data_IF_718807140974
#
_entry.id   IF_718807140974
#
_cell.length_a   1.000
_cell.length_b   1.000
_cell.length_c   1.000
_cell.angle_alpha   90.00
_cell.angle_beta   90.00
_cell.angle_gamma   90.00
#
_symmetry.space_group_name_H-M   'P 1'
#
loop_
_entity.id
_entity.type
_entity.pdbx_description
1 polymer ?
#
# COMPACT_ATOMS: atom_id res chain seq x y z
N UNK A 1 24.86 23.68 -25.36
CA UNK A 1 25.07 24.68 -23.61
C UNK A 1 26.23 25.31 -23.75
N UNK A 2 26.00 26.49 -23.66
CA UNK A 2 26.50 27.96 -23.35
C UNK A 2 27.89 27.35 -22.00
N UNK A 3 28.91 27.60 -22.49
CA UNK A 3 30.31 27.96 -21.45
C UNK A 3 30.13 29.13 -21.42
N UNK A 4 30.12 29.60 -19.73
CA UNK A 4 30.88 30.78 -19.59
C UNK A 4 31.72 30.69 -18.18
N UNK A 5 32.78 30.52 -19.11
CA UNK A 5 34.54 30.76 -18.56
C UNK A 5 35.13 31.69 -18.44
N UNK A 6 34.53 32.19 -17.71
CA UNK A 6 35.59 33.73 -17.40
C UNK A 6 37.04 33.67 -17.11
N UNK A 7 37.61 34.27 -17.79
CA UNK A 7 39.15 34.30 -18.00
C UNK A 7 40.04 35.27 -16.88
N UNK A 8 40.81 34.95 -16.26
CA UNK A 8 41.31 36.02 -15.33
C UNK A 8 42.82 34.85 -15.02
N UNK A 9 43.88 34.85 -15.01
CA UNK A 9 45.19 35.38 -14.81
C UNK A 9 45.46 33.75 -13.48
N UNK A 10 46.53 33.35 -14.31
CA UNK A 10 47.68 32.71 -13.49
C UNK A 10 47.50 31.74 -12.05
N UNK A 11 47.73 30.45 -13.30
CA UNK A 11 49.20 29.29 -12.09
C UNK A 11 48.49 29.60 -10.78
N UNK A 12 47.78 28.62 -10.57
CA UNK A 12 47.64 27.15 -9.69
C UNK A 12 46.76 26.22 -9.84
N UNK A 13 47.40 25.15 -10.13
CA UNK A 13 47.25 23.76 -10.54
C UNK A 13 45.64 23.14 -10.05
N UNK A 14 44.91 23.93 -11.20
CA UNK A 14 43.28 22.93 -10.71
C UNK A 14 43.23 21.68 -10.44
N UNK A 15 43.07 20.94 -9.85
CA UNK A 15 43.03 19.47 -9.66
C UNK A 15 41.59 19.27 -9.78
N UNK A 16 41.66 19.36 -11.48
CA UNK A 16 40.36 18.59 -12.46
C UNK A 16 40.03 17.22 -12.37
N UNK A 17 39.35 16.82 -10.22
CA UNK A 17 38.92 15.79 -10.02
C UNK A 17 37.50 15.72 -11.51
N UNK A 18 37.60 14.61 -12.22
CA UNK A 18 36.59 14.43 -12.71
C UNK A 18 36.06 13.99 -11.82
N UNK A 19 34.87 14.49 -11.00
CA UNK A 19 33.19 13.89 -10.70
C UNK A 19 32.76 13.63 -11.95
N UNK A 20 33.20 12.52 -12.46
CA UNK A 20 31.92 11.79 -13.22
C UNK A 20 30.64 11.73 -12.59
N UNK A 21 29.73 12.31 -13.25
CA UNK A 21 28.52 12.37 -12.72
C UNK A 21 27.74 10.63 -12.48
N UNK A 22 28.46 9.71 -13.06
CA UNK A 22 28.36 8.59 -12.55
C UNK A 22 29.06 7.95 -11.43
N UNK A 23 29.91 8.69 -10.72
CA UNK A 23 30.68 8.80 -8.82
C UNK A 23 29.30 9.49 -8.14
N UNK A 24 28.54 10.52 -8.78
CA UNK A 24 27.57 11.29 -7.51
C UNK A 24 26.41 10.30 -8.14
N UNK A 25 26.25 9.75 -9.04
CA UNK A 25 24.57 9.03 -9.40
C UNK A 25 25.00 7.85 -8.47
N UNK A 26 25.96 6.81 -8.04
CA UNK A 26 26.69 5.85 -7.55
C UNK A 26 26.32 5.59 -5.73
N UNK A 27 26.30 7.01 -5.48
CA UNK A 27 26.27 7.37 -4.06
C UNK A 27 24.61 7.11 -3.19
N UNK A 28 23.70 7.38 -4.24
CA UNK A 28 22.42 7.33 -4.00
C UNK A 28 22.24 5.32 -3.90
N UNK A 29 22.06 5.20 -3.11
CA UNK A 29 21.23 3.46 -2.75
C UNK A 29 20.53 3.61 -3.18
N UNK A 30 19.44 3.43 -3.86
CA UNK A 30 18.03 3.27 -4.03
C UNK A 30 17.65 2.32 -2.92
N UNK A 31 16.74 2.86 -2.39
CA UNK A 31 16.16 1.80 -1.08
C UNK A 31 14.88 0.86 -1.80
N UNK A 32 15.82 -0.54 -2.47
CA UNK A 32 14.71 -1.34 -2.76
C UNK A 32 13.97 -1.95 -1.55
N UNK A 33 12.99 -1.74 -1.34
CA UNK A 33 11.86 -2.45 0.07
C UNK A 33 11.50 -3.63 -0.20
N UNK A 34 12.08 -4.56 -1.60
CA UNK A 34 11.65 -5.75 -1.93
C UNK A 34 12.77 -6.89 -1.86
N UNK A 35 14.03 -6.66 -1.87
CA UNK A 35 15.24 -6.79 -1.10
C UNK A 35 15.55 -7.19 0.41
N UNK A 36 15.77 -8.01 0.32
CA UNK A 36 15.35 -8.43 2.55
C UNK A 36 15.51 -9.61 2.68
N UNK A 37 15.32 -10.08 3.90
CA UNK A 37 15.09 -10.70 4.63
C UNK A 37 14.36 -10.87 5.99
N UNK A 38 14.11 -12.01 6.07
CA UNK A 38 13.02 -11.97 7.62
C UNK A 38 13.75 -12.21 8.58
N UNK A 39 13.58 -11.31 9.61
CA UNK A 39 14.39 -11.59 11.17
C UNK A 39 13.32 -11.40 12.47
N UNK A 40 14.01 -12.15 13.24
CA UNK A 40 13.39 -12.17 14.66
C UNK A 40 13.31 -10.75 14.78
N UNK A 41 12.32 -9.57 15.52
CA UNK A 41 11.87 -8.53 15.88
C UNK A 41 10.98 -8.78 16.91
N UNK A 42 11.81 -8.97 18.08
CA UNK A 42 11.51 -7.96 19.52
C UNK A 42 10.46 -7.41 19.84
N UNK A 43 10.18 -6.23 18.86
CA UNK A 43 8.93 -4.99 19.08
C UNK A 43 7.75 -5.74 18.90
N UNK A 44 6.69 -4.80 19.35
CA UNK A 44 4.99 -5.63 19.38
C UNK A 44 4.60 -5.85 18.26
N UNK A 45 3.81 -6.51 17.68
CA UNK A 45 3.30 -7.29 16.95
C UNK A 45 2.79 -5.79 16.46
N UNK A 46 2.31 -5.49 15.04
CA UNK A 46 1.53 -4.50 14.20
C UNK A 46 0.32 -4.44 14.91
N UNK A 47 -0.66 -5.48 15.43
CA UNK A 47 -1.68 -5.37 15.97
C UNK A 47 -2.66 -7.10 16.85
N UNK A 48 -3.25 -7.30 17.28
CA UNK A 48 -3.48 -8.47 18.23
C UNK A 48 -4.47 -9.16 17.51
N UNK A 49 -4.96 -10.48 17.27
CA UNK A 49 -6.01 -11.20 16.73
C UNK A 49 -7.46 -10.85 17.75
N UNK A 50 -7.35 -9.56 18.53
CA UNK A 50 -8.58 -9.47 19.16
C UNK A 50 -9.02 -8.35 18.28
N UNK A 51 -8.65 -7.94 16.99
CA UNK A 51 -8.93 -7.19 16.11
C UNK A 51 -10.48 -7.56 15.50
N UNK A 52 -11.42 -6.49 15.45
CA UNK A 52 -12.49 -6.84 14.92
C UNK A 52 -12.69 -7.33 13.51
N UNK A 53 -11.80 -6.65 12.50
CA UNK A 53 -11.99 -6.63 11.30
C UNK A 53 -11.30 -8.43 10.73
N UNK A 54 -10.94 -8.88 11.58
CA UNK A 54 -10.07 -10.48 11.59
C UNK A 54 -11.06 -10.96 11.24
N UNK A 55 -11.42 -12.14 9.92
CA UNK A 55 -12.39 -12.97 9.88
C UNK A 55 -11.52 -14.42 10.96
N UNK A 56 -12.66 -15.20 11.35
CA UNK A 56 -12.52 -15.92 12.28
C UNK A 56 -11.30 -17.26 11.69
N UNK A 57 -11.23 -17.35 10.61
CA UNK A 57 -10.36 -18.53 9.75
C UNK A 57 -9.08 -18.05 10.26
N UNK A 58 -8.69 -16.49 9.93
CA UNK A 58 -7.37 -15.93 10.27
C UNK A 58 -7.11 -15.77 11.60
N UNK A 59 -7.65 -16.26 12.82
CA UNK A 59 -7.45 -15.55 14.09
C UNK A 59 -6.58 -17.43 14.30
N UNK A 60 -5.12 -17.35 13.75
CA UNK A 60 -4.21 -18.53 14.36
C UNK A 60 -4.82 -19.14 15.76
N UNK A 61 -4.02 -18.03 16.46
CA UNK A 61 -4.16 -18.36 17.94
C UNK A 61 -5.62 -18.67 18.62
N UNK A 62 -6.89 -18.07 18.34
CA UNK A 62 -7.91 -18.56 18.33
C UNK A 62 -8.30 -19.31 18.24
N UNK A 63 -8.07 -20.08 16.83
CA UNK A 63 -8.27 -21.30 16.30
C UNK A 63 -7.22 -22.53 16.79
N UNK A 64 -7.15 -22.15 18.39
CA UNK A 64 -5.97 -23.35 18.68
C UNK A 64 -4.11 -23.51 17.99
N UNK A 65 -3.36 -22.84 17.50
CA UNK A 65 -1.99 -22.70 17.14
C UNK A 65 -1.61 -22.62 18.84
N UNK A 66 -0.60 -23.56 19.16
CA UNK A 66 0.17 -23.52 20.20
C UNK A 66 1.21 -22.52 19.84
N UNK A 67 1.86 -22.29 18.94
CA UNK A 67 3.21 -21.55 19.18
C UNK A 67 3.02 -19.96 18.69
N UNK A 68 3.91 -19.04 19.04
CA UNK A 68 3.42 -17.82 19.07
C UNK A 68 4.57 -17.11 17.95
N UNK A 69 6.04 -17.36 17.68
CA UNK A 69 7.09 -17.00 17.00
C UNK A 69 6.58 -16.42 15.64
N UNK A 70 5.52 -16.89 14.77
CA UNK A 70 5.46 -16.18 13.56
C UNK A 70 4.98 -14.78 13.52
N UNK A 71 4.46 -14.38 14.81
CA UNK A 71 4.05 -12.92 14.70
C UNK A 71 5.32 -11.88 15.18
N UNK A 72 6.34 -12.65 15.14
CA UNK A 72 7.56 -11.46 15.59
C UNK A 72 8.85 -11.45 14.38
N UNK A 73 8.07 -12.04 13.57
CA UNK A 73 9.25 -11.86 12.13
C UNK A 73 8.82 -10.24 11.44
N UNK A 74 9.55 -9.76 10.87
CA UNK A 74 9.94 -8.73 9.76
C UNK A 74 10.59 -8.69 9.56
N UNK A 75 10.97 -8.12 8.05
CA UNK A 75 11.06 -7.59 6.83
C UNK A 75 12.05 -7.02 6.96
N UNK A 76 13.51 -6.92 6.95
CA UNK A 76 14.57 -6.58 6.81
C UNK A 76 14.84 -6.05 5.41
N UNK A 77 15.04 -4.88 5.19
CA UNK A 77 15.28 -4.62 3.86
C UNK A 77 17.19 -4.05 3.88
N UNK A 78 17.59 -5.12 2.73
CA UNK A 78 19.29 -4.66 3.21
C UNK A 78 19.30 -3.26 2.43
N UNK A 79 18.85 -2.93 1.55
CA UNK A 79 19.40 -2.08 0.53
C UNK A 79 18.88 -0.35 1.36
N UNK A 80 17.81 -0.41 2.10
CA UNK A 80 17.46 0.29 3.13
C UNK A 80 18.16 0.17 4.06
N UNK A 81 19.01 -0.79 4.81
CA UNK A 81 19.52 -0.94 6.28
C UNK A 81 18.90 -1.44 7.56
N UNK A 82 17.70 -1.64 7.27
CA UNK A 82 16.14 -1.45 8.47
C UNK A 82 15.20 -2.64 8.41
N UNK A 83 13.95 -2.78 9.11
CA UNK A 83 13.18 -3.08 8.66
C UNK A 83 12.15 -2.51 8.50
N UNK A 84 11.61 -2.43 7.44
CA UNK A 84 10.00 -1.46 7.36
C UNK A 84 8.84 -2.07 7.48
N UNK A 85 8.27 -0.54 8.44
CA UNK A 85 7.08 -1.07 9.57
C UNK A 85 6.00 0.15 8.95
N UNK A 86 4.96 -0.39 8.34
CA UNK A 86 3.73 0.52 8.73
C UNK A 86 3.38 1.10 9.26
N UNK A 87 3.77 2.64 9.12
CA UNK A 87 3.14 3.95 10.03
C UNK A 87 1.55 4.06 9.68
N UNK A 88 0.96 3.75 10.46
CA UNK A 88 -0.89 3.48 10.47
C UNK A 88 -0.80 5.45 10.47
N UNK A 89 -0.39 6.04 11.22
CA UNK A 89 -0.39 7.61 11.22
C UNK A 89 -0.08 8.53 9.78
N UNK A 90 1.02 8.40 9.32
CA UNK A 90 1.88 8.26 8.23
C UNK A 90 0.47 8.08 6.80
N UNK A 91 0.14 6.78 6.73
CA UNK A 91 -0.90 6.36 5.70
C UNK A 91 -2.06 7.31 5.90
N UNK A 92 -2.60 7.15 6.83
CA UNK A 92 -3.81 7.95 7.18
C UNK A 92 -3.79 9.43 6.68
N UNK A 93 -2.92 10.15 7.04
CA UNK A 93 -2.30 11.67 6.58
C UNK A 93 -2.46 12.07 5.26
N UNK A 94 -1.92 10.93 4.45
CA UNK A 94 -1.32 10.53 3.25
C UNK A 94 -3.23 10.61 2.20
N UNK A 95 -4.25 9.54 3.17
CA UNK A 95 -5.57 9.13 2.51
C UNK A 95 -6.44 10.01 2.83
N UNK A 96 -6.01 11.01 3.54
CA UNK A 96 -6.92 12.30 3.96
C UNK A 96 -7.67 12.90 3.42
N UNK A 97 -9.08 13.02 3.57
CA UNK A 97 -10.20 13.58 2.37
C UNK A 97 -9.95 12.85 0.86
N UNK A 98 -9.71 11.69 0.96
CA UNK A 98 -9.69 10.76 -0.21
C UNK A 98 -9.94 9.29 0.44
N UNK A 99 -10.95 8.62 -1.05
CA UNK A 99 -11.59 7.05 -0.96
C UNK A 99 -10.19 6.26 -1.65
N UNK A 100 -9.97 5.49 -1.51
CA UNK A 100 -9.18 4.42 -1.70
C UNK A 100 -9.89 2.81 -1.91
N UNK A 101 -10.18 3.16 -3.13
CA UNK A 101 -10.67 1.11 -3.54
C UNK A 101 -9.31 0.56 -3.34
N UNK A 102 -9.04 -0.83 -3.02
CA UNK A 102 -8.58 -2.13 -2.93
C UNK A 102 -9.34 -3.33 -3.53
N UNK A 103 -8.86 -3.49 -4.63
CA UNK A 103 -9.51 -4.47 -5.55
C UNK A 103 -9.15 -5.74 -6.38
N UNK A 104 -9.27 -6.70 -5.80
CA UNK A 104 -8.24 -8.07 -5.87
C UNK A 104 -9.28 -9.45 -5.43
N UNK A 105 -8.66 -10.49 -5.57
CA UNK A 105 -9.70 -11.79 -4.54
C UNK A 105 -9.62 -11.98 -2.91
N UNK A 106 -9.43 -13.19 -3.03
CA UNK A 106 -9.67 -13.43 -1.79
C UNK A 106 -8.33 -13.53 -0.87
N UNK A 107 -6.78 -13.46 -1.50
CA UNK A 107 -5.71 -12.55 -0.25
C UNK A 107 -6.07 -11.15 -0.71
N UNK A 108 -6.60 -10.15 -1.21
CA UNK A 108 -7.00 -9.39 -1.15
C UNK A 108 -8.12 -8.56 0.11
N UNK A 109 -9.31 -9.47 -0.20
CA UNK A 109 -10.49 -8.77 1.48
C UNK A 109 -10.15 -9.58 2.31
N UNK A 110 -9.61 -11.01 2.00
CA UNK A 110 -10.06 -11.61 3.16
C UNK A 110 -8.03 -11.83 4.05
N UNK A 111 -7.41 -10.99 3.75
CA UNK A 111 -5.97 -10.97 4.13
C UNK A 111 -5.53 -9.39 4.27
N UNK A 112 -5.13 -9.04 3.10
CA UNK A 112 -4.27 -7.69 3.17
C UNK A 112 -5.50 -6.55 3.64
N UNK A 113 -6.33 -6.16 3.06
CA UNK A 113 -7.50 -5.51 3.62
C UNK A 113 -7.61 -5.58 5.61
N UNK A 114 -7.78 -6.80 5.55
CA UNK A 114 -8.22 -6.98 7.51
C UNK A 114 -7.00 -6.57 8.38
N UNK A 115 -5.79 -6.87 7.39
CA UNK A 115 -4.97 -6.67 8.43
C UNK A 115 -4.30 -5.22 8.30
N UNK A 116 -4.49 -4.32 7.11
CA UNK A 116 -4.35 -3.02 6.90
C UNK A 116 -5.33 -2.44 7.94
N UNK A 117 -6.81 -2.94 8.05
CA UNK A 117 -8.08 -2.23 8.66
C UNK A 117 -7.62 -2.24 10.26
N UNK A 118 -7.08 -3.58 10.53
CA UNK A 118 -6.46 -3.58 12.35
C UNK A 118 -5.08 -2.76 12.25
N UNK A 119 -4.11 -2.62 11.62
CA UNK A 119 -3.39 -1.62 12.03
C UNK A 119 -3.75 -0.26 12.15
N UNK A 120 -4.74 0.41 11.54
CA UNK A 120 -5.91 1.48 11.52
C UNK A 120 -6.04 1.43 12.73
N UNK A 121 -6.86 0.93 13.06
CA UNK A 121 -7.70 0.61 13.99
C UNK A 121 -7.22 0.44 15.33
N UNK A 122 -6.05 0.44 15.16
CA UNK A 122 -4.96 0.91 16.54
C UNK A 122 -4.47 2.44 17.15
N UNK A 123 -4.81 3.28 15.88
CA UNK A 123 -4.59 4.72 16.27
C UNK A 123 -5.56 5.60 16.11
N UNK A 124 -6.78 5.07 15.86
CA UNK A 124 -7.91 5.65 14.77
C UNK A 124 -9.60 4.89 14.63
N UNK A 125 -10.36 5.25 15.05
CA UNK A 125 -11.89 4.83 14.99
C UNK A 125 -12.45 4.32 13.04
N UNK A 126 -12.17 2.94 12.73
CA UNK A 126 -13.08 2.41 11.75
C UNK A 126 -13.83 2.03 11.77
N UNK A 127 -15.38 2.76 11.44
CA UNK A 127 -16.51 2.13 11.24
C UNK A 127 -16.31 0.89 9.97
N UNK A 128 -17.19 -0.25 10.40
CA UNK A 128 -17.58 -1.27 9.62
C UNK A 128 -18.54 -0.41 8.65
N UNK A 129 -17.99 -0.12 7.59
CA UNK A 129 -19.44 -0.07 6.92
C UNK A 129 -20.35 -0.62 5.79
N UNK A 130 -21.33 -0.60 4.85
CA UNK A 130 -21.95 -1.22 4.40
C UNK A 130 -21.35 -2.52 3.43
N UNK A 131 -22.00 -3.20 3.59
CA UNK A 131 -21.80 -4.19 2.26
C UNK A 131 -22.82 -4.00 1.43
N UNK A 132 -22.25 -3.63 -0.02
CA UNK A 132 -22.98 -3.82 -0.95
C UNK A 132 -22.96 -4.99 -2.48
N UNK A 133 -23.53 -5.40 -2.60
CA UNK A 133 -23.73 -6.46 -3.89
C UNK A 133 -23.62 -5.53 -5.01
N UNK A 134 -22.50 -5.50 -5.76
CA UNK A 134 -22.52 -4.85 -6.80
C UNK A 134 -23.08 -5.64 -8.50
N UNK A 135 -24.42 -5.09 -8.62
CA UNK A 135 -24.78 -5.63 -9.95
C UNK A 135 -24.03 -5.70 -10.99
N UNK A 136 -23.65 -7.11 -10.98
CA UNK A 136 -23.40 -7.44 -12.16
C UNK A 136 -24.89 -7.71 -13.39
N UNK A 137 -24.53 -6.52 -13.91
CA UNK A 137 -25.84 -6.38 -15.22
C UNK A 137 -26.44 -7.48 -15.77
N UNK A 138 -27.73 -7.91 -15.85
CA UNK A 138 -28.82 -9.12 -16.27
C UNK A 138 -28.36 -9.77 -16.79
N UNK A 139 -26.80 -9.80 -17.56
CA UNK A 139 -25.98 -10.94 -18.42
C UNK A 139 -25.09 -11.86 -18.00
N UNK A 140 -25.11 -11.72 -16.80
CA UNK A 140 -23.37 -11.94 -15.55
C UNK A 140 -24.45 -13.34 -15.07
N UNK A 141 -24.52 -14.65 -16.20
CA UNK A 141 -24.79 -15.83 -15.55
C UNK A 141 -23.49 -16.82 -14.88
N UNK A 142 -22.96 -16.15 -15.24
CA UNK A 142 -21.38 -17.34 -14.90
C UNK A 142 -20.73 -16.39 -13.77
N UNK A 143 -20.52 -15.08 -13.77
CA UNK A 143 -19.93 -14.56 -12.96
C UNK A 143 -20.54 -13.97 -11.44
N UNK A 144 -19.89 -14.49 -10.20
CA UNK A 144 -20.20 -13.69 -9.30
C UNK A 144 -20.61 -12.11 -9.23
N UNK A 145 -21.69 -12.02 -8.59
CA UNK A 145 -21.87 -10.57 -8.54
C UNK A 145 -20.36 -9.60 -7.69
N UNK A 146 -19.72 -8.94 -8.03
CA UNK A 146 -18.93 -7.82 -7.04
C UNK A 146 -19.37 -7.38 -5.59
N UNK A 147 -19.05 -7.67 -4.78
CA UNK A 147 -19.04 -7.59 -3.70
C UNK A 147 -18.20 -6.28 -3.05
N UNK A 148 -18.84 -5.26 -2.83
CA UNK A 148 -17.63 -4.05 -2.19
C UNK A 148 -17.92 -3.59 -0.92
N UNK A 149 -17.28 -4.18 0.09
CA UNK A 149 -17.12 -3.70 1.21
C UNK A 149 -16.42 -2.22 2.04
N UNK A 150 -17.24 -0.98 2.69
CA UNK A 150 -16.93 0.07 2.67
C UNK A 150 -16.46 0.46 4.07
N UNK A 151 -15.59 1.22 4.67
CA UNK A 151 -14.91 0.93 5.52
C UNK A 151 -14.35 2.46 5.79
N UNK A 152 -15.09 3.11 6.88
CA UNK A 152 -15.53 4.59 7.02
C UNK A 152 -14.16 5.02 8.45
N UNK A 153 -13.59 6.04 7.91
CA UNK A 153 -12.41 6.65 9.15
C UNK A 153 -12.71 8.56 9.52
N UNK A 154 -13.65 8.64 9.87
CA UNK A 154 -14.43 9.90 10.45
C UNK A 154 -13.22 10.93 10.59
N UNK A 155 -12.57 10.78 11.82
CA UNK A 155 -10.98 11.45 12.04
C UNK A 155 -10.13 12.10 10.94
N UNK A 156 -10.64 11.26 9.99
CA UNK A 156 -9.55 11.77 8.42
C UNK A 156 -10.40 12.36 7.15
N UNK A 157 -11.72 12.05 7.78
CA UNK A 157 -12.54 12.16 6.18
C UNK A 157 -12.10 11.09 4.73
N UNK A 158 -11.78 10.04 5.58
CA UNK A 158 -11.12 8.87 4.79
C UNK A 158 -12.17 7.89 4.20
N UNK A 159 -11.70 6.94 3.68
CA UNK A 159 -12.66 5.74 3.38
C UNK A 159 -11.75 4.64 2.56
N UNK A 160 -11.90 3.22 3.03
CA UNK A 160 -11.24 2.38 2.48
C UNK A 160 -12.17 1.45 1.61
N UNK A 161 -12.63 1.21 0.56
CA UNK A 161 -13.50 0.51 -0.08
C UNK A 161 -12.65 -0.66 -0.56
N UNK A 162 -12.76 -2.13 -0.13
CA UNK A 162 -12.54 -3.52 -0.76
C UNK A 162 -13.66 -4.03 -1.76
N UNK A 163 -13.18 -4.29 -2.78
CA UNK A 163 -13.54 -4.80 -3.70
C UNK A 163 -13.44 -6.12 -4.46
N UNK A 164 -14.24 -7.16 -4.10
CA UNK A 164 -13.97 -8.68 -4.52
C UNK A 164 -14.21 -8.56 -5.94
N UNK A 165 -12.93 -9.12 -6.13
CA UNK A 165 -12.41 -9.47 -7.88
C UNK A 165 -11.68 -10.39 -8.34
N UNK A 166 -11.99 -11.90 -8.28
CA UNK A 166 -11.40 -12.69 -8.94
C UNK A 166 -9.99 -12.93 -9.41
N UNK A 167 -10.07 -11.92 -10.66
CA UNK A 167 -9.79 -11.65 -11.88
C UNK A 167 -9.20 -10.78 -12.91
N UNK A 168 -9.71 -9.35 -11.84
CA UNK A 168 -9.60 -8.18 -12.14
C UNK A 168 -9.89 -7.75 -14.23
N UNK A 169 -10.73 -8.72 -14.51
CA UNK A 169 -10.73 -8.52 -16.30
C UNK A 169 -12.29 -7.60 -16.09
N UNK A 170 -11.80 -6.51 -17.40
CA UNK A 170 -12.67 -5.67 -17.14
C UNK A 170 -13.58 -6.06 -18.05
N UNK A 171 -14.86 -6.40 -17.65
CA UNK A 171 -16.11 -6.72 -17.90
C UNK A 171 -17.01 -4.82 -18.47
N UNK A 172 -18.18 -5.14 -19.23
CA UNK A 172 -18.36 -3.74 -19.75
C UNK A 172 -19.67 -2.91 -18.44
N UNK A 173 -19.70 -3.76 -17.57
CA UNK A 173 -20.19 -3.75 -15.96
C UNK A 173 -18.90 -3.13 -15.16
N UNK A 174 -17.82 -2.97 -15.09
CA UNK A 174 -16.57 -2.20 -14.46
C UNK A 174 -16.40 -0.96 -14.61
N UNK A 175 -16.83 -0.37 -15.57
CA UNK A 175 -16.89 0.83 -16.49
C UNK A 175 -17.93 1.63 -15.75
N UNK A 176 -19.07 1.13 -15.92
CA UNK A 176 -20.48 1.93 -14.99
C UNK A 176 -19.93 1.77 -13.64
N UNK A 177 -19.91 0.94 -13.00
CA UNK A 177 -18.92 0.83 -11.57
C UNK A 177 -18.35 1.81 -10.66
N UNK A 178 -16.95 1.93 -11.61
CA UNK A 178 -15.64 2.59 -11.18
C UNK A 178 -16.44 4.35 -11.48
N UNK A 179 -17.28 4.74 -12.32
CA UNK A 179 -18.05 6.04 -12.33
C UNK A 179 -18.65 6.05 -11.22
N UNK A 180 -19.17 5.09 -10.70
CA UNK A 180 -19.70 5.79 -9.47
C UNK A 180 -19.21 5.53 -8.36
N UNK A 181 -18.16 4.89 -8.14
CA UNK A 181 -17.63 4.86 -6.88
C UNK A 181 -16.84 6.58 -6.60
N UNK A 182 -16.90 7.42 -8.30
CA UNK A 182 -16.09 8.55 -7.33
C UNK A 182 -14.88 8.81 -7.66
N UNK A 183 -13.75 7.69 -7.87
CA UNK A 183 -12.75 6.99 -8.26
C UNK A 183 -12.37 7.35 -9.14
N UNK A 184 -12.22 8.71 -9.74
CA UNK A 184 -11.48 9.54 -10.77
C UNK A 184 -10.21 8.81 -10.91
N UNK A 185 -9.61 8.11 -11.72
CA UNK A 185 -8.75 7.74 -12.25
C UNK A 185 -8.29 9.03 -13.30
N UNK A 186 -7.85 9.43 -12.62
CA UNK A 186 -6.34 11.25 -13.20
C UNK A 186 -6.21 10.16 -14.19
N UNK A 187 -6.57 9.91 -15.49
CA UNK A 187 -5.70 9.26 -16.74
C UNK A 187 -4.14 9.65 -16.52
N UNK A 188 -3.31 9.20 -16.60
CA UNK A 188 -1.41 9.49 -16.42
C UNK A 188 -1.61 10.84 -17.54
N UNK A 189 -1.01 11.51 -17.44
CA UNK A 189 -0.74 12.66 -18.51
C UNK A 189 -0.21 11.99 -19.67
N UNK A 190 -0.61 11.91 -20.63
CA UNK A 190 -0.52 11.06 -21.81
C UNK A 190 0.88 12.29 -22.45
N UNK A 191 2.16 11.95 -22.33
CA UNK A 191 3.07 12.72 -22.83
C UNK A 191 2.58 12.82 -24.53
N UNK A 192 3.22 14.13 -24.99
CA UNK A 192 2.90 14.84 -26.44
C UNK A 192 3.93 14.19 -26.97
#
# INVERSE_FOLDING_TARGET
MRWLCSRRGSSLALQCTVLTWSVLIGLALSCDPFDGKWVADSSRPPYDESCPFLFQFSRCRGNGRPDGGFVRYSWYSNSCGRTLRFNSKAFLNMIKGKTIAVIGDSLTAANFVPSLLCQINAVTTVKNGSRRTLDGGSGAKYMPAMVAFYYDIPDYDARIVSIWDDYLMRTSVDKAMLSKLAIGFTPAPTTP
#
